data_IF_127094608236
#
_entry.id   IF_127094608236
#
_cell.length_a   1.000
_cell.length_b   1.000
_cell.length_c   1.000
_cell.angle_alpha   90.00
_cell.angle_beta   90.00
_cell.angle_gamma   90.00
#
_symmetry.space_group_name_H-M   'P 1'
#
loop_
_entity.id
_entity.type
_entity.pdbx_description
1 polymer ?
#
# COMPACT_ATOMS: atom_id res chain seq x y z
N UNK A 1 -15.70 -45.38 37.49
CA UNK A 1 -16.10 -45.05 36.33
C UNK A 1 -15.87 -43.92 36.17
N UNK A 2 -14.94 -43.90 35.17
CA UNK A 2 -14.59 -42.35 34.81
C UNK A 2 -15.56 -41.56 33.73
N UNK A 3 -16.32 -40.92 34.26
CA UNK A 3 -17.34 -39.93 32.90
C UNK A 3 -16.59 -39.54 31.79
N UNK A 4 -16.30 -39.86 30.80
CA UNK A 4 -16.35 -39.68 29.35
C UNK A 4 -16.43 -37.88 29.62
N UNK A 5 -16.33 -36.38 29.65
CA UNK A 5 -17.08 -35.21 29.28
C UNK A 5 -16.98 -35.41 27.43
N UNK A 6 -18.01 -35.78 27.36
CA UNK A 6 -17.50 -35.10 25.80
C UNK A 6 -18.01 -33.31 25.36
N UNK A 7 -16.75 -33.14 24.82
CA UNK A 7 -16.62 -31.25 24.79
C UNK A 7 -17.31 -31.66 23.21
N UNK A 8 -18.74 -31.07 22.78
CA UNK A 8 -18.86 -30.62 21.80
C UNK A 8 -18.71 -29.27 21.64
N UNK A 9 -18.33 -28.99 20.67
CA UNK A 9 -17.96 -27.22 19.81
C UNK A 9 -18.81 -27.71 18.50
N UNK A 10 -19.81 -26.26 18.30
CA UNK A 10 -20.38 -26.14 17.13
C UNK A 10 -20.31 -24.82 16.69
N UNK A 11 -19.73 -24.69 15.09
CA UNK A 11 -19.08 -23.55 14.59
C UNK A 11 -20.00 -23.04 12.95
N UNK A 12 -20.22 -22.23 12.89
CA UNK A 12 -20.97 -21.61 11.83
C UNK A 12 -20.34 -20.43 11.04
N UNK A 13 -20.04 -20.92 9.53
CA UNK A 13 -19.27 -19.21 8.79
C UNK A 13 -20.21 -19.11 8.07
N UNK A 14 -20.52 -17.87 7.69
CA UNK A 14 -21.40 -17.08 6.58
C UNK A 14 -20.53 -16.33 5.61
N UNK A 15 -20.20 -16.63 4.09
CA UNK A 15 -19.48 -15.30 3.76
C UNK A 15 -20.21 -15.03 2.53
N UNK A 16 -20.15 -13.84 2.09
CA UNK A 16 -21.08 -13.15 1.08
C UNK A 16 -19.83 -12.27 0.27
N UNK A 17 -20.37 -12.02 -0.51
CA UNK A 17 -19.60 -11.55 -1.91
C UNK A 17 -20.26 -10.33 -2.73
N UNK A 18 -20.44 -9.39 -3.25
CA UNK A 18 -20.80 -8.85 -4.01
C UNK A 18 -19.67 -7.47 -5.12
N UNK A 19 -20.09 -7.90 -5.93
CA UNK A 19 -19.02 -7.16 -6.64
C UNK A 19 -19.95 -6.35 -8.31
N UNK A 20 -19.55 -5.18 -8.47
CA UNK A 20 -20.45 -4.49 -9.51
C UNK A 20 -18.87 -3.77 -10.24
N UNK A 21 -19.17 -3.77 -11.75
CA UNK A 21 -17.99 -3.33 -12.15
C UNK A 21 -19.22 -2.31 -13.49
N UNK A 22 -18.47 -1.34 -13.52
CA UNK A 22 -19.31 -0.22 -14.67
C UNK A 22 -18.49 0.26 -15.73
N UNK A 23 -18.58 0.31 -16.66
CA UNK A 23 -17.84 0.74 -17.92
C UNK A 23 -16.40 -0.03 -18.00
N UNK A 24 -16.53 -1.07 -18.23
CA UNK A 24 -15.58 -2.39 -17.67
C UNK A 24 -14.68 -2.33 -19.16
N UNK A 25 -15.41 -1.81 -20.16
CA UNK A 25 -14.38 -2.03 -21.76
C UNK A 25 -14.34 -0.38 -21.75
N UNK A 26 -14.25 0.97 -20.64
CA UNK A 26 -14.15 1.68 -21.27
C UNK A 26 -12.42 2.09 -20.67
N UNK A 27 -11.83 3.41 -21.30
CA UNK A 27 -11.42 4.00 -20.76
C UNK A 27 -11.14 4.31 -19.27
N UNK A 28 -12.04 4.47 -18.77
CA UNK A 28 -12.73 4.74 -16.91
C UNK A 28 -12.97 3.76 -16.24
N UNK A 29 -12.36 2.30 -16.16
CA UNK A 29 -13.18 1.04 -15.65
C UNK A 29 -13.60 1.33 -14.36
N UNK A 30 -14.67 1.18 -13.59
CA UNK A 30 -14.69 1.24 -11.93
C UNK A 30 -15.38 0.14 -11.52
N UNK A 31 -14.88 -0.26 -10.82
CA UNK A 31 -15.38 -1.53 -9.88
C UNK A 31 -15.52 -1.27 -8.16
N UNK A 32 -16.81 -1.79 -7.51
CA UNK A 32 -17.18 -1.63 -6.40
C UNK A 32 -17.35 -3.01 -5.76
N UNK A 33 -16.55 -3.16 -4.87
CA UNK A 33 -16.53 -4.83 -4.21
C UNK A 33 -17.20 -4.45 -3.03
N UNK A 34 -17.99 -5.51 -1.97
CA UNK A 34 -18.25 -5.79 -1.08
C UNK A 34 -18.33 -7.07 -0.15
N UNK A 35 -17.38 -7.68 1.00
CA UNK A 35 -17.00 -8.76 0.90
C UNK A 35 -17.64 -8.28 2.65
N UNK A 36 -18.37 -9.43 3.07
CA UNK A 36 -19.00 -9.97 4.72
C UNK A 36 -18.08 -11.64 4.61
N UNK A 37 -18.11 -11.57 6.02
CA UNK A 37 -17.73 -12.59 6.63
C UNK A 37 -17.55 -12.41 8.32
N UNK A 38 -19.04 -13.80 8.57
CA UNK A 38 -19.63 -13.48 10.12
C UNK A 38 -18.98 -15.25 10.07
N UNK A 39 -18.37 -15.06 11.68
CA UNK A 39 -17.52 -16.43 11.88
C UNK A 39 -17.90 -16.32 13.63
N UNK A 40 -18.67 -17.73 13.62
CA UNK A 40 -18.79 -17.58 15.30
C UNK A 40 -18.31 -19.75 15.72
N UNK A 41 -18.14 -19.44 16.61
CA UNK A 41 -17.43 -20.53 17.21
C UNK A 41 -18.23 -20.94 18.43
N UNK A 42 -19.10 -21.68 19.36
CA UNK A 42 -19.56 -21.80 20.78
C UNK A 42 -18.73 -23.23 20.99
N UNK A 43 -18.07 -23.19 22.42
CA UNK A 43 -17.46 -24.31 22.75
C UNK A 43 -17.49 -23.92 24.69
N UNK A 44 -17.89 -25.17 25.17
CA UNK A 44 -17.55 -25.13 26.92
C UNK A 44 -16.91 -24.24 26.85
N UNK A 45 -15.94 -23.49 27.17
CA UNK A 45 -14.98 -22.24 27.46
C UNK A 45 -15.30 -20.91 26.93
N UNK A 46 -15.16 -20.90 25.64
CA UNK A 46 -14.87 -19.47 25.04
C UNK A 46 -15.72 -19.36 23.61
N UNK A 47 -16.80 -19.23 23.70
CA UNK A 47 -17.39 -18.68 22.29
C UNK A 47 -16.75 -17.51 21.78
N UNK A 48 -16.42 -17.41 20.41
CA UNK A 48 -16.04 -16.38 19.65
C UNK A 48 -16.48 -16.05 18.49
N UNK A 49 -17.09 -14.74 18.23
CA UNK A 49 -17.55 -14.26 17.17
C UNK A 49 -16.48 -13.52 16.44
N UNK A 50 -16.72 -13.57 15.02
CA UNK A 50 -15.61 -12.41 14.25
C UNK A 50 -16.17 -12.46 12.56
N UNK A 51 -16.70 -10.90 12.64
CA UNK A 51 -17.47 -10.20 11.70
C UNK A 51 -16.22 -9.45 10.81
N UNK A 52 -16.48 -9.69 9.71
CA UNK A 52 -15.59 -8.91 8.76
C UNK A 52 -16.36 -8.27 7.77
N UNK A 53 -15.74 -7.34 7.99
CA UNK A 53 -16.65 -6.26 6.64
C UNK A 53 -15.63 -5.36 6.00
N UNK A 54 -15.41 -5.70 4.18
CA UNK A 54 -14.70 -5.18 3.60
C UNK A 54 -15.50 -4.50 2.40
N UNK A 55 -15.35 -3.12 2.32
CA UNK A 55 -15.60 -2.42 1.18
C UNK A 55 -14.31 -2.10 -0.02
N UNK A 56 -14.31 -1.93 -1.16
CA UNK A 56 -13.21 -1.73 -1.68
C UNK A 56 -13.55 -1.34 -3.44
N UNK A 57 -13.19 0.39 -3.55
CA UNK A 57 -13.45 1.06 -5.01
C UNK A 57 -12.55 0.66 -5.35
N UNK A 58 -12.31 0.87 -6.45
CA UNK A 58 -11.38 1.00 -7.65
C UNK A 58 -11.60 1.84 -8.97
N UNK A 59 -11.01 2.68 -9.31
CA UNK A 59 -10.51 3.17 -10.78
C UNK A 59 -9.89 3.05 -11.18
N UNK A 60 -9.57 2.94 -12.94
CA UNK A 60 -8.27 2.99 -13.53
C UNK A 60 -8.46 3.90 -14.97
N UNK A 61 -7.47 4.27 -15.38
CA UNK A 61 -7.53 5.12 -16.02
C UNK A 61 -6.68 4.29 -17.22
N UNK A 62 -7.07 3.80 -18.94
CA UNK A 62 -6.23 3.30 -20.03
C UNK A 62 -6.39 3.97 -21.12
N UNK A 63 -5.13 5.13 -21.20
CA UNK A 63 -5.42 5.67 -23.06
C UNK A 63 -5.48 4.26 -24.05
N UNK A 64 -6.21 4.71 -24.86
CA UNK A 64 -6.29 3.94 -26.21
C UNK A 64 -5.01 3.68 -26.60
N UNK A 65 -4.08 4.38 -26.44
CA UNK A 65 -2.66 4.34 -27.14
C UNK A 65 -1.95 4.96 -26.51
N UNK A 66 -0.80 3.99 -26.01
CA UNK A 66 0.70 4.31 -24.88
C UNK A 66 0.75 3.27 -23.94
N UNK A 67 1.58 3.46 -22.97
CA UNK A 67 1.37 2.96 -22.19
C UNK A 67 1.09 3.55 -20.87
N UNK A 68 0.35 4.66 -20.73
CA UNK A 68 0.61 5.29 -19.57
C UNK A 68 -1.10 4.79 -18.47
N UNK A 69 -0.65 4.32 -17.50
CA UNK A 69 -1.65 4.01 -16.51
C UNK A 69 -2.28 5.09 -15.39
N UNK A 70 -3.11 5.08 -14.79
CA UNK A 70 -3.77 5.39 -13.48
C UNK A 70 -4.26 4.34 -13.09
N UNK A 71 -4.05 4.10 -11.95
CA UNK A 71 -4.72 2.93 -10.94
C UNK A 71 -4.80 3.73 -9.65
N UNK A 72 -6.65 4.11 -9.03
CA UNK A 72 -6.85 4.19 -7.73
C UNK A 72 -7.72 3.51 -7.07
N UNK A 73 -7.26 3.08 -5.38
CA UNK A 73 -8.08 2.14 -4.81
C UNK A 73 -8.46 2.93 -3.58
N UNK A 74 -9.87 2.64 -3.34
CA UNK A 74 -9.86 2.98 -1.58
C UNK A 74 -10.74 1.90 -1.06
N UNK A 75 -9.89 1.65 0.39
CA UNK A 75 -10.85 0.42 0.88
C UNK A 75 -10.98 0.53 2.23
N UNK A 76 -12.34 0.24 2.62
CA UNK A 76 -12.87 0.11 3.93
C UNK A 76 -12.81 -0.96 4.82
N UNK A 77 -11.97 -1.23 5.37
CA UNK A 77 -12.83 -2.86 6.27
C UNK A 77 -12.67 -2.72 7.67
N UNK A 78 -13.46 -3.43 8.29
CA UNK A 78 -13.86 -3.59 9.84
C UNK A 78 -13.69 -5.01 10.52
N UNK A 79 -13.15 -5.26 11.09
CA UNK A 79 -12.72 -6.60 11.61
C UNK A 79 -13.61 -6.19 13.46
N UNK A 80 -14.62 -7.27 13.60
CA UNK A 80 -15.43 -7.00 14.59
C UNK A 80 -15.29 -7.97 15.46
N UNK A 81 -14.59 -8.25 16.65
CA UNK A 81 -14.56 -9.61 17.80
C UNK A 81 -15.45 -8.90 18.92
N UNK A 82 -15.52 -10.51 19.40
CA UNK A 82 -16.30 -10.20 20.69
C UNK A 82 -15.78 -8.87 21.79
N UNK A 83 -15.15 -8.35 22.00
CA UNK A 83 -14.63 -7.11 22.77
C UNK A 83 -13.83 -6.34 21.92
N UNK A 84 -13.72 -6.67 20.70
CA UNK A 84 -12.84 -5.41 19.90
C UNK A 84 -13.13 -4.82 18.80
N UNK A 85 -12.96 -4.30 18.10
CA UNK A 85 -13.44 -3.40 17.06
C UNK A 85 -11.93 -2.75 15.84
N UNK A 86 -12.00 -3.29 14.65
CA UNK A 86 -10.35 -2.71 14.14
C UNK A 86 -11.10 -1.84 13.24
N UNK A 87 -10.66 -1.19 12.44
CA UNK A 87 -10.88 -0.38 11.18
C UNK A 87 -9.81 0.07 10.78
N UNK A 88 -10.01 -0.45 9.26
CA UNK A 88 -8.74 0.13 8.79
C UNK A 88 -9.33 1.01 7.12
N UNK A 89 -8.66 2.10 6.74
CA UNK A 89 -8.95 2.92 5.77
C UNK A 89 -7.65 2.96 4.56
N UNK A 90 -7.72 2.98 3.66
CA UNK A 90 -6.41 3.21 2.94
C UNK A 90 -6.98 3.59 1.87
N UNK A 91 -6.25 4.46 1.00
CA UNK A 91 -6.44 4.74 0.04
C UNK A 91 -4.67 4.38 -0.88
N UNK A 92 -4.89 3.85 -1.95
CA UNK A 92 -3.74 3.65 -3.11
C UNK A 92 -3.90 4.09 -4.44
N UNK A 93 -2.75 4.90 -4.81
CA UNK A 93 -2.49 5.31 -6.07
C UNK A 93 -1.63 5.16 -6.81
N UNK A 94 -1.52 4.92 -8.08
CA UNK A 94 -0.19 4.46 -9.15
C UNK A 94 -0.42 4.99 -10.53
N UNK A 95 0.18 5.75 -10.94
CA UNK A 95 0.01 6.26 -12.67
C UNK A 95 1.52 6.09 -12.77
N UNK A 96 1.58 5.77 -14.12
CA UNK A 96 3.20 5.55 -15.53
C UNK A 96 2.75 6.54 -16.06
N UNK A 97 3.36 6.79 -16.61
CA UNK A 97 3.70 7.76 -17.83
C UNK A 97 5.04 7.48 -18.28
N UNK A 98 4.45 7.55 -19.93
CA UNK A 98 5.57 7.49 -20.76
C UNK A 98 5.81 8.67 -22.37
N UNK A 99 7.00 9.64 -21.97
CA UNK A 99 6.68 10.90 -23.01
C UNK A 99 7.80 10.88 -23.48
N UNK A 100 7.86 10.28 -24.64
CA UNK A 100 9.61 10.82 -25.80
C UNK A 100 10.75 9.80 -24.66
N UNK A 101 11.96 10.78 -24.26
CA UNK A 101 12.89 10.00 -23.34
C UNK A 101 12.57 9.60 -21.71
N UNK A 102 11.80 10.58 -21.49
CA UNK A 102 10.92 9.82 -20.65
C UNK A 102 9.79 9.52 -19.91
N UNK A 103 10.53 8.74 -18.79
CA UNK A 103 9.22 7.67 -17.90
C UNK A 103 9.30 8.11 -16.42
N UNK A 104 8.30 7.70 -16.38
CA UNK A 104 7.74 8.59 -14.75
C UNK A 104 6.85 7.73 -14.32
N UNK A 105 6.94 6.98 -12.90
CA UNK A 105 6.32 6.20 -11.70
C UNK A 105 6.29 6.62 -10.86
N UNK A 106 4.96 6.88 -10.06
CA UNK A 106 4.37 7.25 -9.33
C UNK A 106 3.43 6.66 -8.40
N UNK A 107 3.54 6.32 -7.06
CA UNK A 107 3.33 5.54 -5.85
C UNK A 107 2.81 6.12 -4.85
N UNK A 108 1.52 6.29 -4.22
CA UNK A 108 0.75 6.96 -3.79
C UNK A 108 0.11 5.74 -2.41
N UNK A 109 0.41 6.05 -1.28
CA UNK A 109 -0.36 5.18 -0.31
C UNK A 109 -0.86 6.14 1.15
N UNK A 110 -1.88 6.02 1.54
CA UNK A 110 -2.56 6.52 2.79
C UNK A 110 -2.86 5.31 3.62
N UNK A 111 -2.95 4.97 4.87
CA UNK A 111 -3.47 4.17 5.50
C UNK A 111 -4.32 4.68 6.38
N UNK A 112 -4.97 4.57 7.51
CA UNK A 112 -5.52 4.67 8.95
C UNK A 112 -6.26 3.68 9.45
N UNK A 113 -5.54 3.27 10.75
CA UNK A 113 -6.03 1.95 11.51
C UNK A 113 -6.28 2.57 12.82
N UNK A 114 -7.41 2.31 13.06
CA UNK A 114 -7.96 2.49 14.68
C UNK A 114 -8.58 1.26 15.67
N UNK A 115 -8.13 1.21 16.80
CA UNK A 115 -9.02 0.23 17.14
C UNK A 115 -9.26 0.64 18.46
N UNK A 116 -10.89 -0.06 18.57
CA UNK A 116 -11.50 0.58 19.84
C UNK A 116 -11.68 -0.02 21.20
N UNK A 117 -10.87 -1.23 20.96
CA UNK A 117 -10.56 -1.63 23.18
C UNK A 117 -9.38 -0.97 23.84
N UNK A 118 -8.42 -0.55 22.86
CA UNK A 118 -6.84 0.50 22.91
C UNK A 118 -7.25 1.84 23.06
N UNK A 119 -8.20 2.32 22.04
CA UNK A 119 -8.20 3.79 21.61
C UNK A 119 -7.00 3.74 20.73
N UNK A 120 -5.88 2.89 20.35
CA UNK A 120 -4.64 3.29 19.74
C UNK A 120 -5.25 3.70 18.18
N UNK A 121 -4.65 4.68 17.82
CA UNK A 121 -4.90 4.96 16.42
C UNK A 121 -3.14 4.61 15.68
N UNK A 122 -3.10 4.48 14.22
CA UNK A 122 -1.76 4.53 13.62
C UNK A 122 -2.20 4.87 11.98
N UNK A 123 -1.64 6.06 11.66
CA UNK A 123 -1.61 7.03 10.44
C UNK A 123 -0.49 6.55 9.90
N UNK A 124 -0.48 6.08 8.61
CA UNK A 124 0.30 5.89 7.73
C UNK A 124 0.89 6.64 6.44
N UNK A 125 1.59 7.09 5.52
CA UNK A 125 1.30 8.01 4.47
C UNK A 125 2.77 7.70 3.78
N UNK A 126 3.04 7.11 2.22
CA UNK A 126 4.08 7.17 1.88
C UNK A 126 3.98 8.13 0.56
N UNK A 127 5.04 8.42 -0.56
CA UNK A 127 5.01 8.85 -1.71
C UNK A 127 6.18 8.58 -2.14
N UNK A 128 6.17 7.75 -3.27
CA UNK A 128 7.52 6.89 -3.75
C UNK A 128 7.06 7.40 -5.32
N UNK A 129 8.04 7.88 -5.92
CA UNK A 129 8.67 8.90 -7.49
C UNK A 129 9.55 7.76 -8.25
N UNK A 130 9.79 7.17 -8.86
CA UNK A 130 10.78 7.11 -10.10
C UNK A 130 10.76 7.75 -10.92
N UNK A 131 11.89 8.13 -12.05
CA UNK A 131 11.80 9.41 -12.79
C UNK A 131 12.98 8.52 -13.81
N UNK A 132 12.45 8.40 -14.72
CA UNK A 132 13.93 7.79 -15.79
C UNK A 132 14.06 8.87 -17.31
N UNK A 133 14.79 9.31 -17.61
CA UNK A 133 15.56 10.27 -18.67
C UNK A 133 16.47 9.04 -19.48
N UNK A 134 16.15 8.88 -20.87
CA UNK A 134 17.13 8.33 -21.61
C UNK A 134 17.05 9.24 -22.74
N UNK A 135 18.14 10.41 -23.07
CA UNK A 135 17.93 11.10 -24.17
C UNK A 135 18.37 10.63 -25.52
N UNK A 136 19.40 9.85 -25.23
CA UNK A 136 19.65 8.45 -26.16
C UNK A 136 20.51 6.93 -25.44
N UNK A 137 20.79 6.51 -26.53
CA UNK A 137 21.35 5.14 -25.98
C UNK A 137 22.48 5.12 -24.99
N UNK A 138 23.06 6.25 -25.25
CA UNK A 138 24.47 6.31 -24.47
C UNK A 138 24.32 7.18 -23.15
N UNK A 139 23.24 7.96 -22.88
CA UNK A 139 23.06 8.31 -21.49
C UNK A 139 21.70 8.22 -20.98
N UNK A 140 21.91 7.45 -19.84
CA UNK A 140 20.41 7.43 -18.96
C UNK A 140 20.50 7.88 -17.57
N UNK A 141 19.54 8.83 -17.19
CA UNK A 141 19.65 9.34 -15.48
C UNK A 141 18.15 8.98 -14.93
N UNK A 142 18.63 8.29 -13.96
CA UNK A 142 17.56 7.63 -13.22
C UNK A 142 17.49 8.58 -11.80
N UNK A 143 15.90 8.31 -11.31
CA UNK A 143 16.15 9.77 -10.00
C UNK A 143 15.15 8.83 -9.23
N UNK A 144 15.09 8.48 -8.26
CA UNK A 144 14.22 7.58 -7.37
C UNK A 144 13.76 8.97 -5.98
N UNK A 145 12.74 9.05 -5.44
CA UNK A 145 12.38 9.49 -4.35
C UNK A 145 11.48 9.28 -3.50
N UNK A 146 11.40 9.33 -2.53
CA UNK A 146 10.75 8.44 -1.50
C UNK A 146 10.28 9.35 -0.03
N UNK A 147 9.02 9.46 0.03
CA UNK A 147 8.54 10.10 1.52
C UNK A 147 7.78 9.19 2.22
N UNK A 148 7.90 8.79 3.82
CA UNK A 148 7.26 8.51 4.34
C UNK A 148 7.03 9.04 5.75
N UNK A 149 5.80 8.57 6.25
CA UNK A 149 5.54 9.09 7.43
C UNK A 149 4.72 8.33 8.42
N UNK A 150 5.40 8.45 9.53
CA UNK A 150 3.81 7.33 10.35
C UNK A 150 3.49 7.87 11.67
N UNK A 151 2.52 8.20 12.24
CA UNK A 151 1.90 8.62 13.53
C UNK A 151 1.37 7.84 13.83
N UNK A 152 1.63 7.14 15.26
CA UNK A 152 0.67 6.21 16.28
C UNK A 152 0.33 7.17 17.82
N UNK A 153 -1.04 7.11 17.87
CA UNK A 153 -0.96 7.33 19.02
C UNK A 153 -1.75 6.44 19.94
N UNK A 154 -1.39 6.45 21.13
CA UNK A 154 -1.67 5.74 22.09
C UNK A 154 -2.45 6.30 23.28
N UNK A 155 -3.92 6.03 23.33
CA UNK A 155 -5.25 6.42 24.18
C UNK A 155 -4.81 5.88 25.25
N UNK A 156 -4.22 5.88 26.04
CA UNK A 156 -3.72 5.65 27.65
C UNK A 156 -4.31 4.65 27.95
N UNK A 157 -6.15 4.43 28.12
CA UNK A 157 -7.12 4.01 28.45
C UNK A 157 -6.76 2.32 28.82
N UNK A 158 -5.67 1.53 28.68
CA UNK A 158 -6.02 -0.04 28.86
C UNK A 158 -4.82 -0.17 29.74
N UNK A 159 -4.44 1.09 30.21
CA UNK A 159 -3.52 1.29 31.63
C UNK A 159 -3.37 2.15 32.86
N UNK A 160 -4.06 3.10 32.50
CA UNK A 160 -4.49 4.01 33.24
C UNK A 160 -3.04 5.52 33.13
N UNK A 161 -2.26 5.02 32.12
CA UNK A 161 -0.79 5.87 31.97
C UNK A 161 -1.45 7.30 31.06
N UNK A 162 -0.42 8.04 30.59
CA UNK A 162 -1.05 9.33 30.01
C UNK A 162 -0.88 8.52 28.79
N UNK A 163 -1.53 9.18 27.48
CA UNK A 163 -1.66 8.71 25.91
C UNK A 163 -0.23 9.26 25.77
N UNK A 164 0.45 8.20 24.44
CA UNK A 164 1.73 8.40 23.98
C UNK A 164 1.32 8.99 22.46
N UNK A 165 2.06 9.93 21.91
CA UNK A 165 1.90 10.25 20.55
C UNK A 165 3.24 9.93 19.85
N UNK A 166 3.53 9.14 19.19
CA UNK A 166 4.81 9.00 18.38
C UNK A 166 4.51 9.20 16.99
N UNK A 167 5.72 9.72 16.17
CA UNK A 167 5.33 10.82 14.42
C UNK A 167 7.39 9.65 14.36
N UNK A 168 7.67 9.48 12.80
CA UNK A 168 8.30 9.65 12.13
C UNK A 168 8.37 10.01 10.93
N UNK A 169 9.36 10.75 10.67
CA UNK A 169 9.23 10.65 9.10
C UNK A 169 10.59 10.94 8.35
N UNK A 170 10.82 10.51 6.93
CA UNK A 170 11.61 9.72 6.11
C UNK A 170 11.44 9.97 4.91
N UNK A 171 12.52 10.88 4.43
CA UNK A 171 12.64 11.46 2.86
C UNK A 171 13.85 11.30 2.32
N UNK A 172 13.61 10.76 1.10
CA UNK A 172 14.76 10.27 0.69
C UNK A 172 14.79 10.74 -1.09
N UNK A 173 16.03 11.63 -1.67
CA UNK A 173 15.80 10.75 -2.85
C UNK A 173 18.12 10.57 -3.55
N UNK A 174 17.57 9.20 -4.09
CA UNK A 174 18.79 9.56 -5.11
C UNK A 174 18.56 9.63 -6.48
N UNK A 175 20.14 10.24 -7.50
CA UNK A 175 19.61 10.12 -9.08
C UNK A 175 21.46 9.65 -9.37
N UNK A 176 21.33 8.73 -9.90
CA UNK A 176 21.94 8.59 -10.97
C UNK A 176 22.00 8.38 -12.45
N UNK A 177 23.32 9.48 -12.90
CA UNK A 177 23.85 9.42 -14.38
C UNK A 177 24.81 8.57 -14.44
N UNK A 178 24.19 8.09 -15.29
CA UNK A 178 25.09 6.78 -16.63
C UNK A 178 25.36 7.29 -17.77
N UNK A 179 26.58 7.41 -18.38
CA UNK A 179 27.54 7.74 -19.87
C UNK A 179 28.14 6.43 -20.26
N UNK A 180 28.11 5.88 -21.35
CA UNK A 180 28.37 5.27 -21.81
C UNK A 180 28.83 6.13 -23.72
N UNK A 181 29.80 6.16 -23.56
CA UNK A 181 30.64 7.10 -24.51
C UNK A 181 30.58 6.11 -25.88
N UNK A 182 30.16 6.98 -26.89
CA UNK A 182 30.38 6.48 -28.61
C UNK A 182 31.35 5.73 -28.46
N UNK A 183 31.57 4.74 -30.18
CA UNK A 183 32.80 4.42 -30.72
C UNK A 183 33.36 5.53 -30.96
N UNK A 184 34.77 5.41 -30.85
CA UNK A 184 35.61 6.67 -31.67
C UNK A 184 35.68 7.26 -30.60
N UNK A 185 34.47 8.23 -29.20
CA UNK A 185 35.45 8.71 -28.80
C UNK A 185 36.56 8.30 -27.39
N UNK A 186 37.33 9.56 -27.08
CA UNK A 186 38.83 8.87 -26.26
C UNK A 186 38.44 8.13 -25.22
N UNK A 187 37.16 8.03 -24.46
CA UNK A 187 37.16 7.38 -23.52
C UNK A 187 36.60 6.26 -23.48
N UNK A 188 35.96 5.96 -24.85
CA UNK A 188 35.70 4.51 -25.43
C UNK A 188 36.34 3.40 -25.08
N UNK A 189 35.50 2.30 -24.11
CA UNK A 189 36.70 1.10 -24.01
C UNK A 189 35.14 0.05 -24.27
N UNK A 190 35.57 -0.93 -25.27
CA UNK A 190 34.37 -2.06 -25.78
C UNK A 190 34.16 -2.94 -24.35
N UNK A 191 34.92 -2.94 -23.40
CA UNK A 191 34.46 -3.67 -22.36
C UNK A 191 33.90 -3.02 -21.06
N UNK A 192 34.43 -2.04 -20.82
CA UNK A 192 33.77 -1.12 -20.07
C UNK A 192 33.52 0.08 -19.41
N UNK A 193 33.84 0.82 -20.59
CA UNK A 193 33.10 2.66 -20.81
C UNK A 193 32.10 2.88 -20.16
N UNK A 194 31.60 2.33 -18.44
CA UNK A 194 30.01 3.18 -17.97
C UNK A 194 30.67 4.03 -16.73
N UNK A 195 30.65 5.39 -17.11
CA UNK A 195 30.49 5.84 -16.26
C UNK A 195 29.39 6.09 -15.39
N UNK A 196 29.22 6.40 -14.48
CA UNK A 196 28.23 7.04 -13.38
C UNK A 196 28.61 8.12 -12.39
N UNK A 197 27.65 8.72 -11.83
CA UNK A 197 27.57 10.06 -11.17
C UNK A 197 26.22 9.59 -10.29
N UNK A 198 26.69 9.18 -8.96
CA UNK A 198 25.09 9.34 -7.70
C UNK A 198 25.10 10.56 -6.87
N UNK A 199 23.80 11.02 -6.49
CA UNK A 199 23.96 11.92 -5.84
C UNK A 199 22.80 11.27 -4.72
N UNK A 200 22.57 11.02 -3.38
CA UNK A 200 21.85 10.62 -2.03
C UNK A 200 21.72 11.39 -1.07
N UNK A 201 20.54 12.06 -0.86
CA UNK A 201 20.31 12.79 0.22
C UNK A 201 19.20 12.23 0.96
N UNK A 202 19.36 11.80 2.18
CA UNK A 202 18.27 11.30 3.55
C UNK A 202 17.94 12.10 4.63
N UNK A 203 16.56 12.48 4.82
CA UNK A 203 16.51 12.96 6.19
C UNK A 203 15.50 12.09 6.88
N UNK A 204 15.60 12.26 8.10
CA UNK A 204 14.85 11.98 9.18
C UNK A 204 14.39 12.64 10.48
N UNK A 205 12.94 12.20 10.72
CA UNK A 205 12.72 12.83 12.13
C UNK A 205 11.83 12.09 12.85
#
# INVERSE_FOLDING_TARGET
RSGEASSSSQGGTLTGRMAVSVFPASRFPFELRADLGDSRSSGESLGSEVRTQRLSLSQSYRPEVGADHLNLRIEHSRLQASDSRDTLTSVQAQAQRLAGDHSLDLGANWSLNQRSDSGDRSRQASLNAHHGFHPSEDLQVETLASWNQQRLQADGRAGGGAGSDFGSEVRQVNSVASWRPAEGEPLYDEERALFSIGYNVSQSR
#
